data_IF_487323605293
#
_entry.id   IF_487323605293
#
_cell.length_a   1.000
_cell.length_b   1.000
_cell.length_c   1.000
_cell.angle_alpha   90.00
_cell.angle_beta   90.00
_cell.angle_gamma   90.00
#
_symmetry.space_group_name_H-M   'P 1'
#
loop_
_entity.id
_entity.type
_entity.pdbx_description
1 polymer ?
#
# COMPACT_ATOMS: atom_id res chain seq x y z
N UNK A 1 -12.53 -18.91 19.24
CA UNK A 1 -12.90 -17.50 18.65
C UNK A 1 -10.98 -16.95 19.58
N UNK A 2 -10.33 -17.77 20.18
CA UNK A 2 -8.72 -17.60 20.45
C UNK A 2 -7.89 -17.42 18.97
N UNK A 3 -8.55 -17.54 17.82
CA UNK A 3 -7.64 -18.50 16.76
C UNK A 3 -7.61 -17.14 16.07
N UNK A 4 -8.21 -16.93 15.50
CA UNK A 4 -9.07 -16.09 14.68
C UNK A 4 -7.88 -14.78 14.81
N UNK A 5 -8.56 -13.89 15.65
CA UNK A 5 -7.29 -13.02 16.22
C UNK A 5 -5.45 -13.16 15.83
N UNK A 6 -5.09 -14.20 16.84
CA UNK A 6 -3.88 -14.65 15.82
C UNK A 6 -3.42 -14.70 14.74
N UNK A 7 -4.27 -15.14 14.02
CA UNK A 7 -4.35 -15.46 11.97
C UNK A 7 -3.83 -14.06 11.68
N UNK A 8 -4.83 -13.19 12.05
CA UNK A 8 -5.14 -11.86 11.28
C UNK A 8 -4.64 -10.46 11.80
N UNK A 9 -3.60 -11.25 12.74
CA UNK A 9 -2.44 -10.23 13.74
C UNK A 9 -1.51 -9.53 12.95
N UNK A 10 -1.28 -9.88 11.46
CA UNK A 10 -0.48 -9.23 10.30
C UNK A 10 -1.14 -9.04 9.28
N UNK A 11 -2.60 -9.24 9.49
CA UNK A 11 -3.28 -8.02 8.71
C UNK A 11 -3.39 -6.94 9.44
N UNK A 12 -3.51 -6.92 10.80
CA UNK A 12 -4.15 -5.72 11.47
C UNK A 12 -2.32 -5.05 12.13
N UNK A 13 -1.58 -5.32 11.62
CA UNK A 13 0.24 -5.04 12.32
C UNK A 13 0.69 -5.49 11.12
N UNK A 14 0.75 -4.76 10.00
CA UNK A 14 1.77 -5.36 9.24
C UNK A 14 2.92 -4.99 9.24
N UNK A 15 4.53 -5.61 8.28
CA UNK A 15 5.55 -4.45 8.73
C UNK A 15 5.43 -4.07 7.34
N UNK A 16 4.48 -4.50 6.25
CA UNK A 16 4.91 -3.99 5.14
C UNK A 16 3.72 -4.45 4.37
N UNK A 17 3.54 -3.71 3.32
CA UNK A 17 2.17 -3.04 2.38
C UNK A 17 2.48 -3.09 0.93
N UNK A 18 1.89 -4.09 0.36
CA UNK A 18 1.83 -3.82 -1.64
C UNK A 18 0.40 -3.62 -1.81
N UNK A 19 0.71 -2.12 -2.69
CA UNK A 19 -0.37 -1.83 -3.49
C UNK A 19 -0.55 -2.05 -4.80
N UNK A 20 -1.38 -3.12 -4.96
CA UNK A 20 -1.25 -3.21 -6.70
C UNK A 20 -2.17 -2.28 -7.67
N UNK A 21 -1.91 -2.29 -8.57
CA UNK A 21 -2.87 -1.28 -9.96
C UNK A 21 -3.72 -0.22 -9.47
N UNK A 22 -3.09 0.91 -7.97
CA UNK A 22 -3.38 1.71 -7.81
C UNK A 22 -3.29 3.29 -8.83
N UNK A 23 -3.96 4.19 -9.39
CA UNK A 23 -3.61 4.80 -10.40
C UNK A 23 -3.75 6.27 -10.48
N UNK A 24 -3.26 7.33 -11.24
CA UNK A 24 -3.29 8.77 -11.09
C UNK A 24 -4.96 8.92 -11.09
N UNK A 25 -5.77 8.48 -12.46
CA UNK A 25 -6.97 8.53 -12.71
C UNK A 25 -8.07 8.82 -11.43
N UNK A 26 -7.27 7.23 -10.47
CA UNK A 26 -8.15 7.71 -9.32
C UNK A 26 -7.52 8.15 -7.89
N UNK A 27 -6.49 9.17 -7.98
CA UNK A 27 -5.79 9.84 -7.22
C UNK A 27 -5.07 9.23 -6.40
N UNK A 28 -4.39 8.06 -6.65
CA UNK A 28 -3.73 7.19 -5.84
C UNK A 28 -4.02 7.16 -4.26
N UNK A 29 -5.29 6.90 -4.58
CA UNK A 29 -6.51 6.11 -3.19
C UNK A 29 -5.89 5.68 -1.99
N UNK A 30 -5.20 4.80 -2.57
CA UNK A 30 -4.87 3.57 -2.01
C UNK A 30 -3.20 3.79 -1.12
N UNK A 31 -2.50 4.30 -1.98
CA UNK A 31 -1.09 4.57 -1.77
C UNK A 31 -1.32 5.91 -0.44
N UNK A 32 -2.62 6.90 -1.11
CA UNK A 32 -2.46 8.41 -0.40
C UNK A 32 -3.20 7.61 1.23
N UNK A 33 -4.12 6.33 1.22
CA UNK A 33 -4.22 6.07 2.24
C UNK A 33 -3.01 5.75 3.72
N UNK A 34 -2.11 5.29 2.84
CA UNK A 34 -0.87 4.89 3.81
C UNK A 34 0.23 5.69 4.34
N UNK A 35 -0.30 7.09 3.65
CA UNK A 35 0.77 8.05 3.64
C UNK A 35 1.12 8.42 5.51
N UNK A 36 0.66 7.88 6.35
CA UNK A 36 0.86 7.88 7.68
C UNK A 36 1.48 6.45 8.08
N UNK A 37 1.51 5.27 7.33
CA UNK A 37 2.04 3.86 7.94
C UNK A 37 3.40 4.10 8.19
N UNK A 38 4.33 3.58 9.14
CA UNK A 38 5.63 3.62 9.56
C UNK A 38 6.39 2.11 8.88
N UNK A 39 5.33 1.65 8.31
CA UNK A 39 6.03 0.31 7.43
C UNK A 39 6.64 0.52 6.10
N UNK A 40 7.23 -0.43 5.53
CA UNK A 40 7.46 -0.31 3.83
C UNK A 40 6.30 -0.88 3.29
N UNK A 41 5.96 0.72 2.36
CA UNK A 41 4.74 0.82 1.43
C UNK A 41 5.91 0.47 -0.32
N UNK A 42 5.21 -0.35 -0.88
CA UNK A 42 5.41 -1.03 -2.22
C UNK A 42 4.41 -0.52 -3.07
N UNK A 43 4.87 -0.29 -4.31
CA UNK A 43 3.68 0.20 -5.54
C UNK A 43 3.79 -1.58 -6.56
N UNK A 44 2.66 -1.60 -6.93
CA UNK A 44 3.43 -3.02 -7.91
C UNK A 44 2.15 -2.72 -9.14
N UNK A 45 3.47 -2.01 -10.17
CA UNK A 45 2.39 -1.37 -11.46
C UNK A 45 3.16 -1.89 -12.76
N UNK A 46 2.94 -2.09 -13.73
CA UNK A 46 3.05 -2.20 -14.83
C UNK A 46 2.74 -1.77 -15.91
N UNK A 47 2.45 0.00 -15.43
CA UNK A 47 2.25 0.80 -16.32
C UNK A 47 3.17 1.88 -16.04
N UNK A 48 4.26 1.98 -16.85
CA UNK A 48 5.48 3.12 -16.27
C UNK A 48 5.55 4.23 -16.02
N UNK A 49 4.11 5.09 -16.82
CA UNK A 49 3.76 6.06 -17.17
C UNK A 49 2.96 7.04 -15.07
N UNK A 50 2.54 5.30 -14.81
CA UNK A 50 2.77 5.64 -13.25
C UNK A 50 3.69 5.74 -12.47
N UNK A 51 5.12 5.48 -12.51
CA UNK A 51 6.01 5.64 -11.75
C UNK A 51 6.31 6.79 -11.25
N UNK A 52 6.15 8.05 -12.36
CA UNK A 52 6.98 9.36 -11.37
C UNK A 52 5.66 9.63 -10.91
N UNK A 53 4.32 9.78 -10.55
CA UNK A 53 3.60 9.72 -9.43
C UNK A 53 3.50 9.37 -8.59
N UNK A 54 3.81 7.80 -8.61
CA UNK A 54 4.14 6.81 -7.41
C UNK A 54 5.45 7.65 -6.72
N UNK A 55 6.59 7.34 -6.86
CA UNK A 55 7.58 7.64 -6.92
C UNK A 55 7.83 9.68 -6.01
N UNK A 56 6.55 10.42 -6.42
CA UNK A 56 6.41 11.58 -5.78
C UNK A 56 5.77 11.59 -4.64
N UNK A 57 5.10 10.31 -4.31
CA UNK A 57 4.40 10.12 -3.20
C UNK A 57 5.31 9.68 -1.86
N UNK A 58 6.62 9.44 -2.38
CA UNK A 58 7.70 8.60 -1.34
C UNK A 58 7.50 7.32 -1.36
N UNK A 59 6.49 6.58 -2.30
CA UNK A 59 6.80 5.00 -2.50
C UNK A 59 7.45 4.30 -3.63
#
# INVERSE_FOLDING_TARGET
>A
MKDIVGQLDRAFNPRSVAVVGDKAEMGYMWLRSLATFQGSVYSVQIDEQEFPGIEALGV
#
